data_IF_273747647639
#
_entry.id   IF_273747647639
#
_cell.length_a   1.000
_cell.length_b   1.000
_cell.length_c   1.000
_cell.angle_alpha   90.00
_cell.angle_beta   90.00
_cell.angle_gamma   90.00
#
_symmetry.space_group_name_H-M   'P 1'
#
loop_
_entity.id
_entity.type
_entity.pdbx_description
1 polymer ?
2 non-polymer ?
3 water ?
#
# COMPACT_ATOMS: atom_id res chain seq x y z
N UNK A 1 -14.62 -10.85 0.36
CA UNK A 1 -13.67 -11.68 -0.42
C UNK A 1 -12.74 -10.85 -1.31
N UNK A 2 -12.32 -9.67 -0.82
CA UNK A 2 -11.43 -8.87 -1.67
C UNK A 2 -10.06 -9.51 -1.79
N UNK A 3 -9.38 -9.22 -2.89
CA UNK A 3 -8.06 -9.77 -3.13
C UNK A 3 -7.08 -8.65 -3.48
N UNK A 4 -5.90 -8.69 -2.86
CA UNK A 4 -4.86 -7.69 -3.13
C UNK A 4 -4.43 -7.84 -4.58
N UNK A 5 -3.90 -6.75 -5.18
CA UNK A 5 -3.47 -6.86 -6.57
C UNK A 5 -2.21 -7.70 -6.69
N UNK A 6 -1.93 -8.13 -7.92
CA UNK A 6 -0.73 -8.91 -8.21
C UNK A 6 0.13 -8.13 -9.20
N UNK A 7 -0.54 -7.33 -10.04
CA UNK A 7 0.15 -6.55 -11.06
C UNK A 7 -0.51 -5.18 -11.17
N UNK A 8 0.22 -4.14 -10.79
CA UNK A 8 -0.29 -2.78 -10.88
C UNK A 8 0.69 -1.96 -11.72
N UNK A 9 1.32 -2.64 -12.67
CA UNK A 9 2.32 -2.02 -13.55
C UNK A 9 1.77 -0.95 -14.48
N UNK A 10 0.46 -0.91 -14.67
CA UNK A 10 -0.15 0.09 -15.54
C UNK A 10 -0.29 1.43 -14.83
N UNK A 11 -0.18 1.43 -13.51
CA UNK A 11 -0.30 2.67 -12.75
C UNK A 11 -1.72 3.09 -12.45
N UNK A 12 -2.67 2.22 -12.77
CA UNK A 12 -4.07 2.48 -12.51
C UNK A 12 -4.81 1.15 -12.39
N UNK A 13 -6.04 1.18 -11.89
CA UNK A 13 -6.80 -0.06 -11.72
C UNK A 13 -7.35 -0.63 -13.03
N UNK A 14 -6.68 -1.65 -13.55
CA UNK A 14 -7.17 -2.28 -14.77
C UNK A 14 -7.76 -3.66 -14.50
N UNK A 15 -7.60 -4.15 -13.28
CA UNK A 15 -8.17 -5.45 -12.90
C UNK A 15 -7.83 -6.61 -13.84
N UNK A 16 -6.74 -6.48 -14.58
CA UNK A 16 -6.36 -7.55 -15.50
C UNK A 16 -5.58 -8.68 -14.86
N UNK A 17 -5.39 -8.62 -13.54
CA UNK A 17 -4.66 -9.66 -12.84
C UNK A 17 -5.57 -10.65 -12.12
N UNK A 18 -6.86 -10.59 -12.42
CA UNK A 18 -7.83 -11.49 -11.80
C UNK A 18 -8.24 -11.17 -10.37
N UNK A 19 -7.73 -10.07 -9.83
CA UNK A 19 -8.06 -9.69 -8.46
C UNK A 19 -8.98 -8.47 -8.40
N UNK A 20 -9.43 -8.11 -7.20
CA UNK A 20 -10.28 -6.94 -7.06
C UNK A 20 -9.32 -5.77 -6.84
N UNK A 21 -8.03 -6.07 -6.97
CA UNK A 21 -6.96 -5.09 -6.80
C UNK A 21 -7.13 -4.21 -5.56
N UNK A 22 -7.53 -4.85 -4.46
CA UNK A 22 -7.69 -4.18 -3.20
C UNK A 22 -9.11 -3.77 -2.80
N UNK A 23 -10.01 -3.72 -3.77
CA UNK A 23 -11.38 -3.30 -3.50
C UNK A 23 -12.30 -4.31 -2.83
N UNK A 24 -13.13 -3.79 -1.94
CA UNK A 24 -14.10 -4.59 -1.22
C UNK A 24 -15.08 -3.61 -0.57
N UNK A 25 -16.16 -4.13 0.02
CA UNK A 25 -17.11 -3.25 0.67
C UNK A 25 -16.40 -2.56 1.83
N UNK A 26 -16.61 -1.26 1.95
CA UNK A 26 -15.99 -0.45 3.00
C UNK A 26 -16.60 -0.78 4.37
N UNK A 27 -15.77 -0.81 5.43
CA UNK A 27 -16.26 -1.11 6.78
C UNK A 27 -17.34 -0.14 7.29
N UNK A 28 -17.34 1.07 6.74
CA UNK A 28 -18.32 2.07 7.16
C UNK A 28 -19.50 2.22 6.19
N UNK A 29 -19.61 1.29 5.23
CA UNK A 29 -20.71 1.33 4.28
C UNK A 29 -22.05 1.06 4.95
N UNK A 30 -23.08 1.83 4.60
CA UNK A 30 -24.43 1.65 5.18
C UNK A 30 -25.15 0.43 4.61
N UNK A 31 -24.60 -0.11 3.53
CA UNK A 31 -25.15 -1.29 2.86
C UNK A 31 -24.00 -2.28 2.72
N UNK A 32 -24.22 -3.54 3.12
CA UNK A 32 -23.17 -4.54 3.08
C UNK A 32 -23.38 -5.75 2.17
N UNK A 33 -24.63 -6.05 1.84
CA UNK A 33 -24.95 -7.21 1.02
C UNK A 33 -24.69 -7.01 -0.47
N UNK A 34 -23.55 -6.40 -0.80
CA UNK A 34 -23.17 -6.15 -2.18
C UNK A 34 -21.96 -7.01 -2.53
N UNK A 35 -22.02 -7.73 -3.64
CA UNK A 35 -20.89 -8.55 -4.03
C UNK A 35 -19.91 -7.75 -4.86
N UNK A 36 -18.63 -7.91 -4.56
CA UNK A 36 -17.57 -7.22 -5.29
C UNK A 36 -16.56 -8.28 -5.67
N UNK A 37 -16.41 -8.51 -6.96
CA UNK A 37 -15.50 -9.55 -7.45
C UNK A 37 -14.89 -9.19 -8.79
N UNK A 38 -13.86 -9.93 -9.18
CA UNK A 38 -13.25 -9.70 -10.48
C UNK A 38 -13.90 -10.69 -11.45
N UNK A 39 -14.50 -10.16 -12.51
CA UNK A 39 -15.12 -11.00 -13.52
C UNK A 39 -14.67 -10.48 -14.87
N UNK A 40 -14.09 -11.36 -15.66
CA UNK A 40 -13.61 -11.02 -16.99
C UNK A 40 -12.75 -9.76 -17.03
N UNK A 41 -11.75 -9.71 -16.15
CA UNK A 41 -10.82 -8.59 -16.07
C UNK A 41 -11.43 -7.24 -15.75
N UNK A 42 -12.48 -7.24 -14.94
CA UNK A 42 -13.13 -5.99 -14.54
C UNK A 42 -13.68 -6.20 -13.13
N UNK A 43 -14.05 -5.11 -12.47
CA UNK A 43 -14.60 -5.20 -11.12
C UNK A 43 -16.12 -5.25 -11.19
N UNK A 44 -16.68 -6.44 -11.00
CA UNK A 44 -18.11 -6.64 -11.06
C UNK A 44 -18.74 -6.37 -9.70
N UNK A 45 -19.73 -5.48 -9.68
CA UNK A 45 -20.42 -5.13 -8.45
C UNK A 45 -21.86 -5.56 -8.67
N UNK A 46 -22.29 -6.55 -7.90
CA UNK A 46 -23.64 -7.11 -8.05
C UNK A 46 -24.64 -6.81 -6.95
N UNK A 47 -25.91 -6.78 -7.35
CA UNK A 47 -27.05 -6.57 -6.47
C UNK A 47 -27.26 -5.17 -5.88
N UNK A 48 -26.73 -4.15 -6.54
CA UNK A 48 -26.90 -2.78 -6.06
C UNK A 48 -28.38 -2.36 -5.97
N UNK A 49 -29.16 -2.68 -7.01
CA UNK A 49 -30.57 -2.30 -7.00
C UNK A 49 -31.38 -3.07 -5.96
N UNK A 50 -31.23 -4.39 -5.95
CA UNK A 50 -31.95 -5.24 -4.99
C UNK A 50 -31.66 -4.91 -3.54
N UNK A 51 -30.44 -4.46 -3.26
CA UNK A 51 -30.05 -4.12 -1.90
C UNK A 51 -30.31 -2.67 -1.52
N UNK A 52 -30.97 -1.93 -2.42
CA UNK A 52 -31.27 -0.54 -2.13
C UNK A 52 -30.14 0.46 -2.34
N UNK A 53 -29.07 0.06 -3.03
CA UNK A 53 -27.96 0.97 -3.29
C UNK A 53 -28.26 1.55 -4.67
N UNK A 54 -29.39 2.24 -4.76
CA UNK A 54 -29.84 2.80 -6.02
C UNK A 54 -30.18 4.29 -6.02
N UNK A 55 -29.55 5.06 -5.14
CA UNK A 55 -29.80 6.50 -5.12
C UNK A 55 -28.95 7.07 -6.25
N UNK A 56 -29.60 7.81 -7.15
CA UNK A 56 -28.92 8.38 -8.30
C UNK A 56 -28.87 9.90 -8.29
N UNK A 57 -29.06 10.50 -7.12
CA UNK A 57 -29.03 11.95 -7.00
C UNK A 57 -27.60 12.46 -6.85
N UNK A 58 -27.40 13.75 -7.06
CA UNK A 58 -26.08 14.33 -6.94
C UNK A 58 -25.62 14.43 -5.49
N UNK A 59 -26.56 14.72 -4.59
CA UNK A 59 -26.19 14.88 -3.20
C UNK A 59 -26.45 13.78 -2.20
N UNK A 60 -27.24 12.76 -2.55
CA UNK A 60 -27.53 11.70 -1.58
C UNK A 60 -26.81 10.37 -1.82
N UNK A 61 -25.62 10.43 -2.37
CA UNK A 61 -24.82 9.24 -2.63
C UNK A 61 -24.53 8.57 -1.28
N UNK A 62 -24.66 9.35 -0.21
CA UNK A 62 -24.43 8.84 1.15
C UNK A 62 -25.30 7.63 1.46
N UNK A 63 -26.39 7.45 0.71
CA UNK A 63 -27.29 6.32 0.93
C UNK A 63 -26.79 5.03 0.27
N UNK A 64 -25.81 5.16 -0.61
CA UNK A 64 -25.31 3.99 -1.31
C UNK A 64 -24.16 3.24 -0.66
N UNK A 65 -23.87 2.06 -1.20
CA UNK A 65 -22.78 1.24 -0.71
C UNK A 65 -21.47 1.99 -0.88
N UNK A 66 -20.52 1.71 0.00
CA UNK A 66 -19.20 2.31 -0.10
C UNK A 66 -18.25 1.16 -0.37
N UNK A 67 -17.41 1.33 -1.39
CA UNK A 67 -16.44 0.32 -1.75
C UNK A 67 -15.09 1.00 -1.71
N UNK A 68 -14.12 0.39 -1.04
CA UNK A 68 -12.80 0.99 -0.93
C UNK A 68 -11.68 -0.01 -1.15
N UNK A 69 -10.50 0.52 -1.52
CA UNK A 69 -9.34 -0.31 -1.80
C UNK A 69 -8.46 -0.52 -0.56
N UNK A 70 -9.09 -1.03 0.50
CA UNK A 70 -8.39 -1.26 1.76
C UNK A 70 -7.17 -2.18 1.71
N UNK A 71 -7.14 -3.13 0.79
CA UNK A 71 -5.98 -4.02 0.71
C UNK A 71 -5.26 -3.90 -0.62
N UNK A 72 -5.34 -2.71 -1.20
CA UNK A 72 -4.68 -2.39 -2.46
C UNK A 72 -3.16 -2.36 -2.17
N UNK A 73 -2.75 -1.58 -1.18
CA UNK A 73 -1.35 -1.51 -0.80
C UNK A 73 -0.37 -0.83 -1.75
N UNK A 74 -0.88 -0.18 -2.80
CA UNK A 74 -0.02 0.50 -3.75
C UNK A 74 -0.26 2.01 -3.64
N UNK A 75 0.31 2.77 -4.56
CA UNK A 75 0.13 4.22 -4.51
C UNK A 75 0.21 4.85 -5.88
N UNK A 76 -0.46 5.98 -6.03
CA UNK A 76 -0.48 6.71 -7.29
C UNK A 76 -0.23 8.19 -7.01
N UNK A 77 0.81 8.74 -7.64
CA UNK A 77 1.13 10.14 -7.50
C UNK A 77 0.18 10.87 -8.45
N UNK A 78 -0.72 11.70 -7.90
CA UNK A 78 -1.67 12.41 -8.74
C UNK A 78 -1.47 13.92 -8.76
N UNK A 79 -0.26 14.37 -8.43
CA UNK A 79 -0.01 15.81 -8.44
C UNK A 79 -0.29 16.35 -9.84
N UNK A 80 -1.09 17.40 -9.91
CA UNK A 80 -1.41 18.01 -11.20
C UNK A 80 -2.59 17.39 -11.93
N UNK A 81 -3.13 16.28 -11.43
CA UNK A 81 -4.26 15.65 -12.09
C UNK A 81 -5.55 16.40 -11.77
N UNK A 82 -6.56 16.28 -12.65
CA UNK A 82 -7.83 16.95 -12.43
C UNK A 82 -9.02 16.01 -12.67
N UNK A 83 -8.73 14.80 -13.15
CA UNK A 83 -9.80 13.85 -13.44
C UNK A 83 -9.57 12.43 -12.94
N UNK A 84 -10.67 11.80 -12.55
CA UNK A 84 -10.69 10.41 -12.11
C UNK A 84 -11.69 9.81 -13.09
N UNK A 85 -11.22 9.02 -14.03
CA UNK A 85 -12.10 8.44 -15.03
C UNK A 85 -12.19 6.93 -14.92
N UNK A 86 -13.27 6.36 -15.43
CA UNK A 86 -13.43 4.92 -15.37
C UNK A 86 -14.50 4.45 -16.36
N UNK A 87 -14.41 3.19 -16.76
CA UNK A 87 -15.39 2.62 -17.66
C UNK A 87 -16.45 1.95 -16.79
N UNK A 88 -17.70 2.12 -17.17
CA UNK A 88 -18.82 1.50 -16.46
C UNK A 88 -19.38 0.56 -17.51
N UNK A 89 -19.44 -0.72 -17.19
CA UNK A 89 -19.93 -1.73 -18.13
C UNK A 89 -21.14 -2.48 -17.61
N UNK A 90 -22.03 -2.88 -18.52
CA UNK A 90 -23.23 -3.60 -18.13
C UNK A 90 -23.75 -4.38 -19.32
N UNK A 91 -24.57 -5.42 -19.07
CA UNK A 91 -25.13 -6.21 -20.17
C UNK A 91 -26.17 -5.44 -20.99
N UNK A 92 -26.65 -4.34 -20.41
CA UNK A 92 -27.65 -3.49 -21.06
C UNK A 92 -27.43 -2.07 -20.55
N UNK A 93 -27.99 -1.06 -21.24
CA UNK A 93 -27.80 0.30 -20.74
C UNK A 93 -28.37 0.40 -19.33
N UNK A 94 -27.67 1.11 -18.45
CA UNK A 94 -28.11 1.26 -17.07
C UNK A 94 -27.88 2.68 -16.58
N UNK A 95 -28.34 2.96 -15.36
CA UNK A 95 -28.14 4.26 -14.75
C UNK A 95 -27.18 3.99 -13.59
N UNK A 96 -26.08 4.74 -13.51
CA UNK A 96 -25.11 4.54 -12.45
C UNK A 96 -24.65 5.88 -11.89
N UNK A 97 -24.53 5.95 -10.57
CA UNK A 97 -24.07 7.16 -9.89
C UNK A 97 -22.85 6.84 -9.05
N UNK A 98 -21.81 7.65 -9.15
CA UNK A 98 -20.62 7.41 -8.36
C UNK A 98 -19.99 8.68 -7.80
N UNK A 99 -19.64 8.62 -6.51
CA UNK A 99 -18.99 9.73 -5.82
C UNK A 99 -17.67 9.14 -5.33
N UNK A 100 -16.61 9.94 -5.27
CA UNK A 100 -15.33 9.39 -4.83
C UNK A 100 -14.57 10.23 -3.82
N UNK A 101 -13.77 9.55 -3.00
CA UNK A 101 -12.92 10.19 -2.01
C UNK A 101 -11.53 9.58 -2.04
N UNK A 102 -10.63 10.13 -2.88
CA UNK A 102 -9.27 9.56 -2.90
C UNK A 102 -8.69 9.88 -1.53
N UNK A 103 -7.78 9.06 -1.04
CA UNK A 103 -7.18 9.31 0.27
C UNK A 103 -5.65 9.24 0.21
N UNK A 104 -4.99 9.99 1.08
CA UNK A 104 -3.53 9.98 1.14
C UNK A 104 -3.10 9.93 2.60
N UNK A 105 -1.79 9.83 2.82
CA UNK A 105 -1.26 9.76 4.17
C UNK A 105 -1.68 10.94 5.05
N UNK A 106 -1.61 12.16 4.52
CA UNK A 106 -1.96 13.33 5.31
C UNK A 106 -3.35 13.91 5.02
N UNK A 107 -4.05 13.33 4.05
CA UNK A 107 -5.40 13.79 3.69
C UNK A 107 -6.34 12.60 3.67
N UNK A 108 -6.89 12.27 4.84
CA UNK A 108 -7.77 11.12 4.95
C UNK A 108 -9.24 11.28 4.61
N UNK A 109 -9.72 12.51 4.53
CA UNK A 109 -11.14 12.67 4.23
C UNK A 109 -11.60 14.04 3.74
N UNK A 110 -12.64 14.00 2.92
CA UNK A 110 -13.25 15.19 2.38
C UNK A 110 -14.62 14.77 1.86
N UNK A 111 -15.68 15.45 2.28
CA UNK A 111 -17.01 15.11 1.80
C UNK A 111 -17.14 15.46 0.32
N UNK A 112 -17.53 14.49 -0.52
CA UNK A 112 -17.67 14.76 -1.95
C UNK A 112 -18.71 15.84 -2.12
N UNK A 113 -18.51 16.73 -3.09
CA UNK A 113 -19.47 17.79 -3.33
C UNK A 113 -20.66 17.22 -4.09
N UNK A 114 -20.40 16.23 -4.95
CA UNK A 114 -21.47 15.62 -5.73
C UNK A 114 -21.06 14.30 -6.35
N UNK A 115 -22.06 13.47 -6.64
CA UNK A 115 -21.84 12.21 -7.32
C UNK A 115 -22.02 12.53 -8.80
N UNK A 116 -21.35 11.78 -9.67
CA UNK A 116 -21.45 11.96 -11.11
C UNK A 116 -22.29 10.79 -11.64
N UNK A 117 -23.20 11.08 -12.56
CA UNK A 117 -24.07 10.03 -13.08
C UNK A 117 -23.92 9.78 -14.58
N UNK A 118 -24.11 8.52 -14.96
CA UNK A 118 -24.14 8.14 -16.37
C UNK A 118 -25.52 7.50 -16.50
N UNK A 119 -26.24 7.88 -17.55
CA UNK A 119 -27.59 7.37 -17.76
C UNK A 119 -27.66 6.40 -18.94
N UNK A 120 -28.81 5.76 -19.12
CA UNK A 120 -28.93 4.79 -20.19
C UNK A 120 -28.49 5.33 -21.55
N UNK A 121 -28.79 6.61 -21.81
CA UNK A 121 -28.42 7.22 -23.10
C UNK A 121 -26.92 7.46 -23.28
N UNK A 122 -26.14 7.25 -22.22
CA UNK A 122 -24.69 7.45 -22.30
C UNK A 122 -23.94 6.17 -22.64
N UNK A 123 -24.63 5.02 -22.59
CA UNK A 123 -23.99 3.75 -22.87
C UNK A 123 -23.92 3.38 -24.35
N UNK A 124 -22.75 2.91 -24.77
CA UNK A 124 -22.51 2.54 -26.16
C UNK A 124 -22.41 1.03 -26.30
N UNK A 125 -23.11 0.49 -27.29
CA UNK A 125 -23.08 -0.96 -27.53
C UNK A 125 -21.67 -1.34 -28.00
N UNK A 126 -21.11 -2.39 -27.40
CA UNK A 126 -19.78 -2.85 -27.75
C UNK A 126 -19.87 -4.10 -28.64
N UNK A 127 -18.76 -4.45 -29.28
CA UNK A 127 -18.74 -5.61 -30.17
C UNK A 127 -19.22 -6.91 -29.54
N UNK A 128 -19.06 -7.04 -28.22
CA UNK A 128 -19.48 -8.26 -27.53
C UNK A 128 -20.94 -8.23 -27.08
N UNK A 129 -21.66 -7.18 -27.47
CA UNK A 129 -23.06 -7.09 -27.10
C UNK A 129 -23.32 -6.35 -25.80
N UNK A 130 -22.29 -6.16 -24.98
CA UNK A 130 -22.46 -5.45 -23.72
C UNK A 130 -22.46 -3.95 -24.02
N UNK A 131 -22.63 -3.14 -22.98
CA UNK A 131 -22.66 -1.69 -23.14
C UNK A 131 -21.66 -1.03 -22.21
N UNK A 132 -21.09 0.08 -22.66
CA UNK A 132 -20.09 0.79 -21.87
C UNK A 132 -20.27 2.30 -21.93
N UNK A 133 -20.02 2.95 -20.78
CA UNK A 133 -20.11 4.39 -20.69
C UNK A 133 -18.88 4.86 -19.90
N UNK A 134 -18.44 6.07 -20.18
CA UNK A 134 -17.29 6.64 -19.49
C UNK A 134 -17.80 7.58 -18.41
N UNK A 135 -17.31 7.41 -17.20
CA UNK A 135 -17.74 8.27 -16.08
C UNK A 135 -16.51 9.00 -15.57
N UNK A 136 -16.62 10.32 -15.46
CA UNK A 136 -15.49 11.12 -15.01
C UNK A 136 -15.82 12.02 -13.82
N UNK A 137 -14.97 11.93 -12.80
CA UNK A 137 -15.11 12.74 -11.59
C UNK A 137 -13.91 13.68 -11.56
N UNK A 138 -14.19 14.98 -11.45
CA UNK A 138 -13.12 15.96 -11.44
C UNK A 138 -12.79 16.42 -10.03
N UNK A 139 -11.69 17.16 -9.90
CA UNK A 139 -11.27 17.68 -8.61
C UNK A 139 -12.30 18.69 -8.12
N UNK A 140 -13.23 19.05 -9.01
CA UNK A 140 -14.29 19.99 -8.66
C UNK A 140 -15.47 19.27 -8.03
N UNK A 141 -15.46 17.94 -8.09
CA UNK A 141 -16.54 17.13 -7.51
C UNK A 141 -16.13 16.47 -6.20
N UNK A 142 -14.84 16.48 -5.92
CA UNK A 142 -14.32 15.85 -4.71
C UNK A 142 -13.23 16.68 -4.05
N UNK A 143 -13.57 17.41 -2.98
CA UNK A 143 -12.61 18.27 -2.26
C UNK A 143 -11.29 17.59 -1.90
N UNK A 144 -11.34 16.36 -1.41
CA UNK A 144 -10.11 15.69 -1.02
C UNK A 144 -9.26 15.32 -2.24
N UNK A 145 -9.91 15.08 -3.37
CA UNK A 145 -9.20 14.77 -4.61
C UNK A 145 -8.41 16.04 -4.95
N UNK A 146 -9.08 17.19 -4.88
CA UNK A 146 -8.41 18.46 -5.16
C UNK A 146 -7.26 18.70 -4.19
N UNK A 147 -7.50 18.43 -2.91
CA UNK A 147 -6.48 18.65 -1.90
C UNK A 147 -5.21 17.85 -2.17
N UNK A 148 -5.38 16.56 -2.48
CA UNK A 148 -4.24 15.70 -2.75
C UNK A 148 -3.54 16.10 -4.06
N UNK A 149 -4.33 16.35 -5.10
CA UNK A 149 -3.77 16.71 -6.40
C UNK A 149 -2.99 18.03 -6.43
N UNK A 150 -3.22 18.88 -5.43
CA UNK A 150 -2.54 20.17 -5.38
C UNK A 150 -1.53 20.30 -4.25
N UNK A 151 -1.30 19.21 -3.51
CA UNK A 151 -0.34 19.24 -2.40
C UNK A 151 0.97 18.62 -2.83
N UNK A 152 1.94 19.47 -3.17
CA UNK A 152 3.25 19.00 -3.61
C UNK A 152 3.94 18.13 -2.56
N UNK A 153 3.62 18.37 -1.29
CA UNK A 153 4.23 17.61 -0.20
C UNK A 153 3.58 16.24 0.06
N UNK A 154 2.36 16.05 -0.43
CA UNK A 154 1.66 14.77 -0.28
C UNK A 154 0.56 14.63 -1.33
N UNK A 155 0.98 14.26 -2.53
CA UNK A 155 0.06 14.10 -3.64
C UNK A 155 -0.11 12.63 -4.00
N UNK A 156 0.16 11.76 -3.03
CA UNK A 156 0.10 10.32 -3.27
C UNK A 156 -1.12 9.63 -2.70
N UNK A 157 -1.96 9.11 -3.60
CA UNK A 157 -3.17 8.40 -3.21
C UNK A 157 -2.77 7.02 -2.70
N UNK A 158 -3.27 6.67 -1.51
CA UNK A 158 -2.94 5.38 -0.91
C UNK A 158 -4.17 4.51 -0.66
N UNK A 159 -5.33 5.06 -0.96
CA UNK A 159 -6.59 4.33 -0.83
C UNK A 159 -7.65 5.20 -1.47
N UNK A 160 -8.84 4.64 -1.64
CA UNK A 160 -9.92 5.42 -2.20
C UNK A 160 -11.26 4.81 -1.87
N UNK A 161 -12.24 5.68 -1.64
CA UNK A 161 -13.59 5.26 -1.32
C UNK A 161 -14.51 5.67 -2.45
N UNK A 162 -15.31 4.72 -2.91
CA UNK A 162 -16.28 4.98 -3.97
C UNK A 162 -17.68 4.71 -3.45
N UNK A 163 -18.60 5.63 -3.76
CA UNK A 163 -20.01 5.49 -3.38
C UNK A 163 -20.65 5.08 -4.70
N UNK A 164 -21.29 3.92 -4.73
CA UNK A 164 -21.87 3.42 -5.98
C UNK A 164 -23.36 3.10 -5.93
N UNK A 165 -24.11 3.70 -6.85
CA UNK A 165 -25.55 3.44 -6.90
C UNK A 165 -25.93 3.10 -8.33
N UNK A 166 -26.92 2.24 -8.51
CA UNK A 166 -27.37 1.86 -9.85
C UNK A 166 -28.75 1.22 -9.80
N UNK A 167 -29.44 1.25 -10.94
CA UNK A 167 -30.76 0.65 -11.03
C UNK A 167 -30.58 -0.80 -11.48
N UNK A 168 -29.32 -1.20 -11.67
CA UNK A 168 -28.99 -2.55 -12.13
C UNK A 168 -28.29 -3.41 -11.08
N UNK A 169 -28.57 -4.71 -11.10
CA UNK A 169 -27.96 -5.66 -10.17
C UNK A 169 -26.67 -6.25 -10.75
N UNK A 170 -26.23 -5.71 -11.88
CA UNK A 170 -25.01 -6.21 -12.50
C UNK A 170 -24.31 -5.15 -13.32
N UNK A 171 -23.25 -4.59 -12.76
CA UNK A 171 -22.46 -3.61 -13.47
C UNK A 171 -21.01 -3.92 -13.13
N UNK A 172 -20.10 -3.39 -13.95
CA UNK A 172 -18.67 -3.59 -13.72
C UNK A 172 -17.97 -2.26 -13.97
N UNK A 173 -16.86 -2.05 -13.27
CA UNK A 173 -16.05 -0.85 -13.43
C UNK A 173 -14.71 -1.34 -13.95
N UNK A 174 -14.05 -0.57 -14.81
CA UNK A 174 -12.75 -0.98 -15.30
C UNK A 174 -11.94 0.26 -15.64
N UNK A 175 -10.62 0.11 -15.69
CA UNK A 175 -9.72 1.21 -16.03
C UNK A 175 -9.96 2.49 -15.22
N UNK A 176 -9.97 2.36 -13.90
CA UNK A 176 -10.16 3.49 -13.00
C UNK A 176 -8.78 4.15 -12.94
N UNK A 177 -8.69 5.38 -13.45
CA UNK A 177 -7.40 6.08 -13.50
C UNK A 177 -7.48 7.59 -13.30
N UNK A 178 -6.35 8.16 -12.90
CA UNK A 178 -6.25 9.60 -12.71
C UNK A 178 -5.56 10.19 -13.94
N UNK A 179 -6.07 11.32 -14.42
CA UNK A 179 -5.52 11.96 -15.60
C UNK A 179 -5.67 13.47 -15.53
N UNK A 180 -5.16 14.15 -16.54
CA UNK A 180 -5.28 15.59 -16.64
C UNK A 180 -6.36 15.76 -17.70
N UNK B 1 32.25 1.20 3.49
CA UNK B 1 30.98 0.46 3.25
C UNK B 1 29.76 1.27 3.71
N UNK B 2 29.42 1.24 5.02
CA UNK B 2 28.26 2.02 5.43
C UNK B 2 28.48 3.52 5.39
N UNK B 3 27.38 4.26 5.31
CA UNK B 3 27.45 5.72 5.29
C UNK B 3 26.35 6.32 6.14
N UNK B 4 26.70 7.33 6.93
CA UNK B 4 25.74 8.01 7.79
C UNK B 4 24.79 8.77 6.88
N UNK B 5 23.57 9.05 7.37
CA UNK B 5 22.61 9.78 6.54
C UNK B 5 23.02 11.24 6.31
N UNK B 6 22.60 11.79 5.17
CA UNK B 6 22.89 13.19 4.85
C UNK B 6 21.59 13.98 5.01
N UNK B 7 20.47 13.30 4.86
CA UNK B 7 19.16 13.92 4.98
C UNK B 7 18.16 12.92 5.56
N UNK B 8 17.79 13.12 6.81
CA UNK B 8 16.84 12.24 7.49
C UNK B 8 15.63 13.08 7.89
N UNK B 9 15.45 14.23 7.24
CA UNK B 9 14.35 15.13 7.56
C UNK B 9 12.97 14.51 7.48
N UNK B 10 12.84 13.42 6.73
CA UNK B 10 11.55 12.75 6.60
C UNK B 10 11.09 12.09 7.90
N UNK B 11 12.04 11.80 8.78
CA UNK B 11 11.71 11.18 10.05
C UNK B 11 11.76 9.66 10.00
N UNK B 12 12.08 9.12 8.83
CA UNK B 12 12.17 7.68 8.66
C UNK B 12 13.19 7.35 7.58
N UNK B 13 13.53 6.08 7.44
CA UNK B 13 14.51 5.68 6.44
C UNK B 13 13.95 5.64 5.02
N UNK B 14 14.25 6.66 4.23
CA UNK B 14 13.79 6.69 2.85
C UNK B 14 14.95 6.49 1.87
N UNK B 15 16.16 6.43 2.40
CA UNK B 15 17.35 6.23 1.59
C UNK B 15 17.40 7.06 0.30
N UNK B 16 16.84 8.26 0.32
CA UNK B 16 16.86 9.10 -0.88
C UNK B 16 18.06 10.03 -0.93
N UNK B 17 18.95 9.92 0.05
CA UNK B 17 20.15 10.76 0.09
C UNK B 17 21.43 10.07 -0.39
N UNK B 18 21.27 8.89 -1.01
CA UNK B 18 22.42 8.16 -1.53
C UNK B 18 23.30 7.43 -0.54
N UNK B 19 22.86 7.38 0.72
CA UNK B 19 23.62 6.70 1.76
C UNK B 19 22.85 5.50 2.29
N UNK B 20 23.48 4.70 3.15
CA UNK B 20 22.79 3.55 3.73
C UNK B 20 22.12 4.04 5.01
N UNK B 21 22.13 5.36 5.19
CA UNK B 21 21.55 6.03 6.34
C UNK B 21 21.86 5.32 7.65
N UNK B 22 23.15 4.98 7.81
CA UNK B 22 23.63 4.34 9.02
C UNK B 22 23.72 2.82 9.03
N UNK B 23 23.03 2.15 8.11
CA UNK B 23 23.05 0.69 8.08
C UNK B 23 24.31 0.01 7.55
N UNK B 24 24.68 -1.07 8.23
CA UNK B 24 25.82 -1.89 7.86
C UNK B 24 25.62 -3.25 8.50
N UNK B 25 26.52 -4.19 8.23
CA UNK B 25 26.42 -5.53 8.82
C UNK B 25 26.70 -5.42 10.31
N UNK B 26 25.85 -6.06 11.12
CA UNK B 26 25.99 -6.03 12.57
C UNK B 26 27.15 -6.93 12.98
N UNK B 27 27.94 -6.50 13.98
CA UNK B 27 29.11 -7.29 14.44
C UNK B 27 28.78 -8.72 14.87
N UNK B 28 27.56 -8.93 15.36
CA UNK B 28 27.15 -10.26 15.82
C UNK B 28 26.40 -11.07 14.76
N UNK B 29 26.43 -10.60 13.51
CA UNK B 29 25.77 -11.33 12.44
C UNK B 29 26.49 -12.66 12.20
N UNK B 30 25.73 -13.76 12.08
CA UNK B 30 26.36 -15.07 11.84
C UNK B 30 26.92 -15.17 10.42
N UNK B 31 26.48 -14.26 9.55
CA UNK B 31 26.92 -14.21 8.16
C UNK B 31 27.31 -12.76 7.90
N UNK B 32 28.53 -12.53 7.42
CA UNK B 32 28.99 -11.17 7.19
C UNK B 32 29.32 -10.78 5.74
N UNK B 33 29.50 -11.77 4.88
CA UNK B 33 29.84 -11.53 3.48
C UNK B 33 28.62 -11.14 2.66
N UNK B 34 27.90 -10.12 3.13
CA UNK B 34 26.70 -9.63 2.45
C UNK B 34 26.90 -8.16 2.04
N UNK B 35 26.41 -7.81 0.86
CA UNK B 35 26.54 -6.43 0.37
C UNK B 35 25.37 -5.57 0.85
N UNK B 36 25.69 -4.42 1.42
CA UNK B 36 24.67 -3.48 1.90
C UNK B 36 25.04 -2.12 1.32
N UNK B 37 24.24 -1.64 0.38
CA UNK B 37 24.52 -0.38 -0.29
C UNK B 37 23.25 0.36 -0.67
N UNK B 38 23.42 1.61 -1.06
CA UNK B 38 22.29 2.41 -1.50
C UNK B 38 22.26 2.30 -3.02
N UNK B 39 21.12 1.87 -3.54
CA UNK B 39 20.95 1.73 -4.98
C UNK B 39 19.50 2.08 -5.31
N UNK B 40 19.32 2.89 -6.35
CA UNK B 40 17.98 3.32 -6.76
C UNK B 40 17.20 3.84 -5.55
N UNK B 41 17.82 4.74 -4.79
CA UNK B 41 17.21 5.36 -3.62
C UNK B 41 16.60 4.39 -2.61
N UNK B 42 17.25 3.25 -2.42
CA UNK B 42 16.77 2.25 -1.47
C UNK B 42 17.96 1.49 -0.90
N UNK B 43 17.73 0.69 0.13
CA UNK B 43 18.82 -0.08 0.73
C UNK B 43 18.88 -1.45 0.07
N UNK B 44 19.84 -1.62 -0.83
CA UNK B 44 20.00 -2.89 -1.55
C UNK B 44 20.87 -3.85 -0.76
N UNK B 45 20.34 -5.04 -0.52
CA UNK B 45 21.05 -6.08 0.22
C UNK B 45 21.26 -7.22 -0.77
N UNK B 46 22.51 -7.48 -1.11
CA UNK B 46 22.84 -8.51 -2.10
C UNK B 46 23.49 -9.78 -1.56
N UNK B 47 23.27 -10.87 -2.31
CA UNK B 47 23.81 -12.20 -2.04
C UNK B 47 23.32 -12.93 -0.79
N UNK B 48 22.12 -12.58 -0.31
CA UNK B 48 21.58 -13.24 0.87
C UNK B 48 21.42 -14.75 0.67
N UNK B 49 20.86 -15.14 -0.47
CA UNK B 49 20.64 -16.57 -0.73
C UNK B 49 21.96 -17.32 -0.96
N UNK B 50 22.83 -16.77 -1.81
CA UNK B 50 24.12 -17.41 -2.09
C UNK B 50 24.95 -17.62 -0.83
N UNK B 51 24.80 -16.71 0.14
CA UNK B 51 25.56 -16.79 1.38
C UNK B 51 24.85 -17.55 2.50
N UNK B 52 23.70 -18.16 2.18
CA UNK B 52 23.00 -18.92 3.20
C UNK B 52 22.09 -18.18 4.17
N UNK B 53 21.87 -16.89 3.95
CA UNK B 53 20.98 -16.12 4.82
C UNK B 53 19.60 -16.25 4.18
N UNK B 54 19.10 -17.47 4.18
CA UNK B 54 17.82 -17.75 3.54
C UNK B 54 16.80 -18.52 4.39
N UNK B 55 16.86 -18.36 5.71
CA UNK B 55 15.89 -19.05 6.54
C UNK B 55 14.61 -18.21 6.49
N UNK B 56 13.52 -18.84 6.09
CA UNK B 56 12.26 -18.12 5.97
C UNK B 56 11.24 -18.51 7.02
N UNK B 57 11.70 -19.06 8.15
CA UNK B 57 10.79 -19.49 9.21
C UNK B 57 10.50 -18.35 10.19
N UNK B 58 9.49 -18.56 11.03
CA UNK B 58 9.13 -17.55 12.02
C UNK B 58 10.08 -17.53 13.20
N UNK B 59 10.63 -18.70 13.55
CA UNK B 59 11.51 -18.75 14.70
C UNK B 59 13.00 -18.92 14.50
N UNK B 60 13.44 -19.27 13.29
CA UNK B 60 14.89 -19.44 13.10
C UNK B 60 15.57 -18.31 12.32
N UNK B 61 15.02 -17.11 12.43
CA UNK B 61 15.60 -15.95 11.78
C UNK B 61 17.00 -15.73 12.36
N UNK B 62 17.27 -16.38 13.50
CA UNK B 62 18.56 -16.28 14.18
C UNK B 62 19.71 -16.77 13.30
N UNK B 63 19.36 -17.54 12.26
CA UNK B 63 20.37 -18.06 11.35
C UNK B 63 20.74 -17.05 10.26
N UNK B 64 19.96 -15.99 10.15
CA UNK B 64 20.18 -14.98 9.11
C UNK B 64 21.09 -13.81 9.44
N UNK B 65 21.47 -13.09 8.37
CA UNK B 65 22.32 -11.92 8.50
C UNK B 65 21.62 -10.89 9.38
N UNK B 66 22.42 -10.13 10.13
CA UNK B 66 21.90 -9.08 10.98
C UNK B 66 22.53 -7.80 10.48
N UNK B 67 21.73 -6.75 10.27
CA UNK B 67 22.29 -5.47 9.87
C UNK B 67 21.77 -4.48 10.90
N UNK B 68 22.50 -3.41 11.12
CA UNK B 68 22.10 -2.42 12.11
C UNK B 68 22.54 -1.02 11.69
N UNK B 69 21.85 -0.01 12.21
CA UNK B 69 22.13 1.39 11.90
C UNK B 69 23.16 1.97 12.86
N UNK B 70 24.35 1.40 12.86
CA UNK B 70 25.40 1.81 13.76
C UNK B 70 26.03 3.20 13.59
N UNK B 71 25.80 3.87 12.47
CA UNK B 71 26.28 5.24 12.30
C UNK B 71 25.11 6.09 11.80
N UNK B 72 23.92 5.74 12.29
CA UNK B 72 22.69 6.43 11.95
C UNK B 72 22.77 7.88 12.45
N UNK B 73 23.19 8.03 13.71
CA UNK B 73 23.33 9.36 14.28
C UNK B 73 22.06 10.18 14.37
N UNK B 74 20.92 9.50 14.46
CA UNK B 74 19.63 10.18 14.58
C UNK B 74 18.79 9.39 15.59
N UNK B 75 17.60 9.88 15.90
CA UNK B 75 16.72 9.19 16.84
C UNK B 75 15.25 9.48 16.52
N UNK B 76 14.38 8.56 16.92
CA UNK B 76 12.95 8.70 16.64
C UNK B 76 12.10 8.37 17.87
N UNK B 77 11.25 9.31 18.28
CA UNK B 77 10.37 9.07 19.40
C UNK B 77 9.19 8.24 18.89
N UNK B 78 9.08 6.99 19.34
CA UNK B 78 8.00 6.12 18.88
C UNK B 78 6.92 5.84 19.92
N UNK B 79 6.79 6.71 20.92
CA UNK B 79 5.79 6.52 21.95
C UNK B 79 4.40 6.40 21.33
N UNK B 80 3.71 5.30 21.59
CA UNK B 80 2.38 5.11 21.05
C UNK B 80 2.32 4.34 19.74
N UNK B 81 3.47 4.19 19.05
CA UNK B 81 3.48 3.45 17.79
C UNK B 81 3.30 1.97 18.05
N UNK B 82 2.73 1.27 17.08
CA UNK B 82 2.50 -0.16 17.22
C UNK B 82 3.04 -0.93 16.03
N UNK B 83 3.46 -0.22 14.99
CA UNK B 83 3.97 -0.88 13.80
C UNK B 83 5.25 -0.30 13.23
N UNK B 84 6.00 -1.18 12.58
CA UNK B 84 7.24 -0.87 11.90
C UNK B 84 6.99 -1.44 10.51
N UNK B 85 6.81 -0.56 9.53
CA UNK B 85 6.53 -1.02 8.18
C UNK B 85 7.64 -0.67 7.21
N UNK B 86 7.69 -1.40 6.10
CA UNK B 86 8.71 -1.14 5.10
C UNK B 86 8.33 -1.77 3.78
N UNK B 87 8.92 -1.25 2.71
CA UNK B 87 8.69 -1.79 1.38
C UNK B 87 9.84 -2.76 1.11
N UNK B 88 9.52 -3.87 0.46
CA UNK B 88 10.52 -4.86 0.11
C UNK B 88 10.44 -4.91 -1.41
N UNK B 89 11.55 -4.61 -2.05
CA UNK B 89 11.59 -4.55 -3.50
C UNK B 89 12.57 -5.56 -4.10
N UNK B 90 12.16 -6.16 -5.22
CA UNK B 90 12.99 -7.14 -5.91
C UNK B 90 12.67 -7.06 -7.41
N UNK B 91 13.61 -7.52 -8.25
CA UNK B 91 13.37 -7.47 -9.69
C UNK B 91 12.35 -8.51 -10.18
N UNK B 92 11.96 -9.40 -9.27
CA UNK B 92 10.99 -10.45 -9.57
C UNK B 92 10.39 -10.89 -8.22
N UNK B 93 9.24 -11.57 -8.24
CA UNK B 93 8.66 -12.01 -6.98
C UNK B 93 9.65 -12.90 -6.23
N UNK B 94 9.73 -12.73 -4.92
CA UNK B 94 10.66 -13.52 -4.11
C UNK B 94 10.08 -13.74 -2.72
N UNK B 95 10.85 -14.44 -1.88
CA UNK B 95 10.46 -14.70 -0.50
C UNK B 95 11.46 -13.99 0.41
N UNK B 96 10.95 -13.18 1.33
CA UNK B 96 11.80 -12.43 2.25
C UNK B 96 11.26 -12.56 3.67
N UNK B 97 12.16 -12.68 4.63
CA UNK B 97 11.77 -12.78 6.03
C UNK B 97 12.55 -11.76 6.85
N UNK B 98 11.84 -10.99 7.67
CA UNK B 98 12.47 -9.96 8.48
C UNK B 98 12.03 -9.97 9.94
N UNK B 99 13.01 -9.88 10.85
CA UNK B 99 12.75 -9.81 12.29
C UNK B 99 13.40 -8.49 12.72
N UNK B 100 12.85 -7.82 13.73
CA UNK B 100 13.41 -6.53 14.12
C UNK B 100 13.57 -6.28 15.62
N UNK B 101 14.66 -5.58 15.96
CA UNK B 101 14.93 -5.21 17.35
C UNK B 101 15.24 -3.71 17.47
N UNK B 102 14.21 -2.88 17.61
CA UNK B 102 14.48 -1.45 17.75
C UNK B 102 15.22 -1.34 19.09
N UNK B 103 16.11 -0.36 19.23
CA UNK B 103 16.86 -0.19 20.47
C UNK B 103 16.77 1.24 20.98
N UNK B 104 16.78 1.40 22.31
CA UNK B 104 16.74 2.73 22.92
C UNK B 104 17.88 2.78 23.94
N UNK B 105 18.13 3.96 24.50
CA UNK B 105 19.21 4.10 25.46
C UNK B 105 19.07 3.18 26.69
N UNK B 106 17.85 2.96 27.18
CA UNK B 106 17.66 2.10 28.35
C UNK B 106 17.12 0.70 28.01
N UNK B 107 16.79 0.49 26.74
CA UNK B 107 16.27 -0.80 26.30
C UNK B 107 17.11 -1.25 25.10
N UNK B 108 18.28 -1.80 25.39
CA UNK B 108 19.18 -2.23 24.33
C UNK B 108 18.93 -3.56 23.67
N UNK B 109 18.09 -4.40 24.24
CA UNK B 109 17.85 -5.71 23.64
C UNK B 109 16.58 -6.43 24.06
N UNK B 110 16.04 -7.17 23.09
CA UNK B 110 14.85 -7.97 23.30
C UNK B 110 14.77 -8.96 22.15
N UNK B 111 14.65 -10.25 22.44
CA UNK B 111 14.56 -11.26 21.40
C UNK B 111 13.25 -11.13 20.63
N UNK B 112 13.32 -11.04 19.29
CA UNK B 112 12.06 -10.93 18.54
C UNK B 112 11.28 -12.22 18.76
N UNK B 113 9.95 -12.10 18.82
CA UNK B 113 9.10 -13.27 19.03
C UNK B 113 8.99 -14.05 17.72
N UNK B 114 8.95 -13.32 16.60
CA UNK B 114 8.83 -13.97 15.31
C UNK B 114 9.26 -13.05 14.17
N UNK B 115 9.65 -13.67 13.07
CA UNK B 115 10.02 -12.94 11.87
C UNK B 115 8.73 -12.86 11.06
N UNK B 116 8.60 -11.81 10.25
CA UNK B 116 7.43 -11.63 9.40
C UNK B 116 7.87 -11.95 7.98
N UNK B 117 7.07 -12.71 7.25
CA UNK B 117 7.44 -13.08 5.88
C UNK B 117 6.55 -12.48 4.81
N UNK B 118 7.15 -12.22 3.66
CA UNK B 118 6.41 -11.76 2.50
C UNK B 118 6.83 -12.80 1.48
N UNK B 119 5.85 -13.50 0.92
CA UNK B 119 6.15 -14.52 -0.07
C UNK B 119 5.94 -13.97 -1.46
N UNK B 120 6.28 -14.76 -2.47
CA UNK B 120 6.15 -14.34 -3.86
C UNK B 120 4.78 -13.76 -4.19
N UNK B 121 3.72 -14.35 -3.65
CA UNK B 121 2.37 -13.88 -3.92
C UNK B 121 2.03 -12.54 -3.28
N UNK B 122 2.91 -12.05 -2.41
CA UNK B 122 2.69 -10.76 -1.77
C UNK B 122 3.35 -9.65 -2.58
N UNK B 123 4.15 -10.03 -3.57
CA UNK B 123 4.82 -9.05 -4.41
C UNK B 123 3.94 -8.61 -5.57
N UNK B 124 3.88 -7.31 -5.77
CA UNK B 124 3.06 -6.71 -6.81
C UNK B 124 3.91 -6.00 -7.85
N UNK B 125 3.64 -6.27 -9.12
CA UNK B 125 4.38 -5.63 -10.20
C UNK B 125 4.14 -4.12 -10.17
N UNK B 126 5.22 -3.36 -10.23
CA UNK B 126 5.15 -1.90 -10.18
C UNK B 126 5.38 -1.27 -11.56
N UNK B 127 5.00 0.00 -11.71
CA UNK B 127 5.18 0.70 -12.97
C UNK B 127 6.65 0.75 -13.42
N UNK B 128 7.58 0.78 -12.47
CA UNK B 128 9.00 0.85 -12.83
C UNK B 128 9.61 -0.51 -13.20
N UNK B 129 8.79 -1.54 -13.28
CA UNK B 129 9.28 -2.86 -13.64
C UNK B 129 9.71 -3.75 -12.48
N UNK B 130 9.77 -3.20 -11.28
CA UNK B 130 10.16 -4.00 -10.13
C UNK B 130 8.91 -4.60 -9.50
N UNK B 131 9.11 -5.42 -8.48
CA UNK B 131 8.02 -6.03 -7.74
C UNK B 131 8.19 -5.59 -6.30
N UNK B 132 7.08 -5.19 -5.66
CA UNK B 132 7.15 -4.72 -4.29
C UNK B 132 6.11 -5.35 -3.38
N UNK B 133 6.51 -5.60 -2.14
CA UNK B 133 5.63 -6.17 -1.14
C UNK B 133 5.77 -5.28 0.09
N UNK B 134 4.72 -5.19 0.90
CA UNK B 134 4.79 -4.40 2.11
C UNK B 134 4.92 -5.38 3.27
N UNK B 135 5.91 -5.13 4.13
CA UNK B 135 6.15 -5.99 5.29
C UNK B 135 5.95 -5.21 6.57
N UNK B 136 5.12 -5.73 7.47
CA UNK B 136 4.82 -5.04 8.71
C UNK B 136 5.12 -5.85 9.96
N UNK B 137 5.88 -5.25 10.87
CA UNK B 137 6.23 -5.87 12.13
C UNK B 137 5.56 -5.04 13.22
N UNK B 138 4.81 -5.70 14.09
CA UNK B 138 4.11 -4.99 15.16
C UNK B 138 4.81 -5.18 16.49
N UNK B 139 4.34 -4.44 17.49
CA UNK B 139 4.91 -4.52 18.83
C UNK B 139 4.67 -5.92 19.39
N UNK B 140 3.77 -6.66 18.75
CA UNK B 140 3.47 -8.02 19.20
C UNK B 140 4.50 -9.02 18.68
N UNK B 141 5.30 -8.59 17.72
CA UNK B 141 6.33 -9.44 17.11
C UNK B 141 7.71 -9.19 17.71
N UNK B 142 7.86 -8.06 18.39
CA UNK B 142 9.14 -7.69 18.98
C UNK B 142 8.96 -7.06 20.35
N UNK B 143 9.24 -7.83 21.42
CA UNK B 143 9.07 -7.32 22.79
C UNK B 143 9.80 -6.02 23.10
N UNK B 144 11.01 -5.83 22.56
CA UNK B 144 11.73 -4.60 22.85
C UNK B 144 11.04 -3.42 22.16
N UNK B 145 10.46 -3.67 20.97
CA UNK B 145 9.72 -2.64 20.26
C UNK B 145 8.53 -2.24 21.14
N UNK B 146 7.84 -3.24 21.70
CA UNK B 146 6.69 -2.97 22.57
C UNK B 146 7.09 -2.16 23.81
N UNK B 147 8.17 -2.58 24.45
CA UNK B 147 8.66 -1.91 25.65
C UNK B 147 9.00 -0.43 25.40
N UNK B 148 9.72 -0.17 24.32
CA UNK B 148 10.10 1.21 24.00
C UNK B 148 8.88 2.05 23.63
N UNK B 149 8.00 1.50 22.79
CA UNK B 149 6.81 2.21 22.36
C UNK B 149 5.83 2.55 23.48
N UNK B 150 5.89 1.80 24.58
CA UNK B 150 4.98 2.04 25.70
C UNK B 150 5.66 2.64 26.92
N UNK B 151 6.93 3.01 26.78
CA UNK B 151 7.67 3.57 27.91
C UNK B 151 7.71 5.09 27.91
N UNK B 152 6.97 5.69 28.84
CA UNK B 152 6.93 7.15 28.94
C UNK B 152 8.26 7.75 29.39
N UNK B 153 9.14 6.92 29.93
CA UNK B 153 10.44 7.40 30.41
C UNK B 153 11.54 7.28 29.36
N UNK B 154 11.32 6.42 28.36
CA UNK B 154 12.31 6.23 27.30
C UNK B 154 11.67 5.58 26.08
N UNK B 155 11.13 6.40 25.19
CA UNK B 155 10.47 5.91 23.99
C UNK B 155 11.20 6.33 22.72
N UNK B 156 12.49 6.63 22.85
CA UNK B 156 13.28 7.07 21.71
C UNK B 156 14.19 6.00 21.13
N UNK B 157 13.93 5.61 19.89
CA UNK B 157 14.75 4.60 19.23
C UNK B 157 16.05 5.25 18.78
N UNK B 158 17.18 4.64 19.18
CA UNK B 158 18.50 5.18 18.83
C UNK B 158 19.30 4.27 17.92
N UNK B 159 18.80 3.07 17.67
CA UNK B 159 19.46 2.12 16.78
C UNK B 159 18.46 1.02 16.47
N UNK B 160 18.81 0.12 15.58
CA UNK B 160 17.92 -0.98 15.25
C UNK B 160 18.65 -2.08 14.54
N UNK B 161 18.25 -3.31 14.86
CA UNK B 161 18.83 -4.49 14.28
C UNK B 161 17.76 -5.21 13.48
N UNK B 162 18.09 -5.57 12.25
CA UNK B 162 17.15 -6.30 11.41
C UNK B 162 17.77 -7.63 11.02
N UNK B 163 17.01 -8.70 11.14
CA UNK B 163 17.45 -10.04 10.75
C UNK B 163 16.82 -10.21 9.36
N UNK B 164 17.65 -10.43 8.35
CA UNK B 164 17.12 -10.52 6.99
C UNK B 164 17.40 -11.83 6.27
N UNK B 165 16.34 -12.50 5.85
CA UNK B 165 16.47 -13.75 5.13
C UNK B 165 15.72 -13.67 3.80
N UNK B 166 16.28 -14.30 2.77
CA UNK B 166 15.65 -14.31 1.46
C UNK B 166 16.20 -15.38 0.56
N UNK B 167 15.40 -15.79 -0.42
CA UNK B 167 15.82 -16.81 -1.37
C UNK B 167 16.36 -16.11 -2.62
N UNK B 168 16.53 -14.79 -2.51
CA UNK B 168 17.04 -13.98 -3.62
C UNK B 168 18.34 -13.27 -3.27
N UNK B 169 19.24 -13.15 -4.25
CA UNK B 169 20.51 -12.47 -4.05
C UNK B 169 20.40 -10.99 -4.37
N UNK B 170 19.18 -10.51 -4.55
CA UNK B 170 18.96 -9.11 -4.88
C UNK B 170 17.60 -8.62 -4.41
N UNK B 171 17.59 -7.94 -3.26
CA UNK B 171 16.37 -7.38 -2.72
C UNK B 171 16.74 -6.00 -2.17
N UNK B 172 15.73 -5.18 -1.93
CA UNK B 172 15.97 -3.86 -1.37
C UNK B 172 14.89 -3.52 -0.36
N UNK B 173 15.25 -2.70 0.62
CA UNK B 173 14.33 -2.24 1.63
C UNK B 173 14.19 -0.74 1.44
N UNK B 174 12.98 -0.21 1.61
CA UNK B 174 12.79 1.21 1.46
C UNK B 174 11.66 1.67 2.37
N UNK B 175 11.67 2.95 2.70
CA UNK B 175 10.64 3.54 3.54
C UNK B 175 10.38 2.78 4.83
N UNK B 176 11.44 2.53 5.59
CA UNK B 176 11.32 1.85 6.86
C UNK B 176 10.82 2.91 7.85
N UNK B 177 9.62 2.71 8.38
CA UNK B 177 9.04 3.70 9.30
C UNK B 177 8.22 3.13 10.44
N UNK B 178 8.05 3.94 11.48
CA UNK B 178 7.25 3.57 12.64
C UNK B 178 5.93 4.31 12.49
N UNK B 179 4.82 3.64 12.79
CA UNK B 179 3.51 4.26 12.68
C UNK B 179 2.58 3.78 13.79
N UNK B 180 1.45 4.46 13.94
CA UNK B 180 0.48 4.08 14.96
C UNK B 180 -0.21 2.80 14.53
X LIG C 1 -9.56 -4.61 -17.33
X LIG D 1 13.60 5.64 -1.18
#
# INVERSE_FOLDING_TARGET
QPTAPKDFSSGFWDFNDGTTQGFGVNPDSPITAINVENANNALKISNLNSKGSNDLSEGNFWANVRISADIWGQSINIYGDTKLTMDVIAPTPVNVSIAAIPQSSTHGWGNPTRAIRVWTNNFVAQTDGTYKATLTISTNDSPNFNTIATDAADSVVTNMILFVGSNSDNISLDNIKFTK
QPTAPKDFSSGFWDFNDGTTQGFGVNPDSPITAINVENANNALKISNLNSKGSNDLSEGNFWANVRISADIWGQSINIYGDTKLTMDVIAPTPVNVSIAAIPQSSTHGWGNPTRAIRVWTNNFVAQTDGTYKATLTISTNDSPNFNTIATDAADSVVTNMILFVGSNSDNISLDNIKFTK
CA CA
CA CA
#
